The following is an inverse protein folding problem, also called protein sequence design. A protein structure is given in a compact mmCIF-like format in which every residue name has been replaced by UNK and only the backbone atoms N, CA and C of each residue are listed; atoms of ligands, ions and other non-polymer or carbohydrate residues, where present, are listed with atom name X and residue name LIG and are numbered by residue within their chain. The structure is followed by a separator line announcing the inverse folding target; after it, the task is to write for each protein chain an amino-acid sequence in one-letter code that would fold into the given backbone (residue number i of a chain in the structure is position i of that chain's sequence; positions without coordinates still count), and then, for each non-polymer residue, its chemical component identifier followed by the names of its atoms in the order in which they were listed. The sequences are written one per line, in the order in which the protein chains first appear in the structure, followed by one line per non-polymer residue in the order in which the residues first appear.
data_IF_012210272603
#
_entry.id   IF_012210272603
#
_cell.length_a   1.000
_cell.length_b   1.000
_cell.length_c   1.000
_cell.angle_alpha   90.00
_cell.angle_beta   90.00
_cell.angle_gamma   90.00
#
_symmetry.space_group_name_H-M   'P 1'
#
loop_
_entity.id
_entity.type
_entity.pdbx_description
1 polymer ?
#
# COMPACT_ATOMS: atom_id res chain seq x y z
N UNK A 1 22.21 -57.81 -2.47
CA UNK A 1 22.76 -56.53 -1.00
C UNK A 1 22.91 -54.92 -1.20
N UNK A 2 22.96 -54.62 -2.20
CA UNK A 2 23.15 -53.15 -2.51
C UNK A 2 21.92 -52.17 -2.26
N UNK A 3 20.98 -52.58 -2.32
CA UNK A 3 19.46 -51.86 -2.19
C UNK A 3 19.51 -50.73 -0.55
N UNK A 4 20.17 -52.12 0.42
CA UNK A 4 19.31 -51.56 1.92
C UNK A 4 20.39 -50.72 1.99
N UNK A 5 21.88 -50.02 1.70
CA UNK A 5 23.15 -49.16 1.73
C UNK A 5 22.80 -48.11 1.14
N UNK A 6 21.77 -48.01 -0.35
CA UNK A 6 21.56 -46.99 -0.41
C UNK A 6 19.82 -46.05 0.21
N UNK A 7 19.43 -47.16 0.61
CA UNK A 7 18.50 -46.61 1.44
C UNK A 7 18.35 -46.00 3.01
N UNK A 8 20.01 -46.43 3.82
CA UNK A 8 20.68 -45.63 4.61
C UNK A 8 21.34 -44.68 4.58
N UNK A 9 21.68 -44.67 3.49
CA UNK A 9 22.37 -43.10 2.97
C UNK A 9 21.26 -41.58 2.74
N UNK A 10 20.41 -42.14 2.27
CA UNK A 10 19.18 -41.31 2.01
C UNK A 10 18.69 -40.70 3.33
N UNK A 11 18.22 -41.91 3.70
CA UNK A 11 17.67 -41.28 5.40
C UNK A 11 18.06 -40.47 5.67
N UNK A 12 19.72 -40.84 6.37
CA UNK A 12 20.90 -39.79 7.18
C UNK A 12 20.79 -38.72 6.10
N UNK A 13 20.70 -38.38 5.35
CA UNK A 13 20.69 -36.98 4.25
C UNK A 13 19.55 -35.99 4.59
N UNK A 14 18.54 -36.97 4.75
CA UNK A 14 16.99 -36.13 5.16
C UNK A 14 17.25 -35.88 6.56
N UNK A 15 17.37 -36.45 7.54
CA UNK A 15 17.80 -36.45 8.87
C UNK A 15 18.81 -34.70 9.04
N UNK A 16 20.02 -35.00 8.55
CA UNK A 16 20.84 -33.96 8.57
C UNK A 16 20.15 -32.39 7.68
N UNK A 17 19.81 -32.80 6.79
CA UNK A 17 18.58 -31.42 6.27
C UNK A 17 17.27 -30.69 7.09
N UNK A 18 16.48 -32.02 7.94
CA UNK A 18 15.57 -31.11 9.08
C UNK A 18 16.71 -30.59 10.40
N UNK A 19 17.77 -31.01 10.92
CA UNK A 19 18.22 -30.99 11.90
C UNK A 19 19.21 -29.30 11.44
N UNK A 20 19.59 -28.88 10.49
CA UNK A 20 20.27 -27.65 9.50
C UNK A 20 19.24 -26.79 9.69
N UNK A 21 17.77 -27.06 9.75
CA UNK A 21 16.19 -26.55 9.18
C UNK A 21 16.29 -25.91 10.27
N UNK A 22 16.03 -27.19 11.08
CA UNK A 22 15.37 -26.29 12.74
C UNK A 22 16.20 -25.66 13.23
N UNK A 23 17.96 -25.94 13.23
CA UNK A 23 18.42 -24.69 14.30
C UNK A 23 18.95 -23.30 13.49
N UNK A 24 17.91 -22.96 12.37
CA UNK A 24 17.47 -21.91 11.37
C UNK A 24 16.75 -20.96 12.25
N UNK A 25 15.83 -22.10 12.36
CA UNK A 25 14.26 -21.57 12.88
C UNK A 25 15.07 -21.19 14.27
N UNK A 26 15.34 -22.25 14.82
CA UNK A 26 15.35 -22.05 16.97
C UNK A 26 17.00 -20.39 16.63
N UNK A 27 17.82 -20.36 15.40
CA UNK A 27 18.64 -19.16 15.85
C UNK A 27 17.67 -17.64 15.43
N UNK A 28 16.88 -18.10 14.82
CA UNK A 28 15.67 -16.88 14.18
C UNK A 28 14.83 -16.49 15.45
N UNK A 29 14.42 -17.79 16.06
CA UNK A 29 13.44 -17.13 17.28
C UNK A 29 14.37 -16.69 18.29
N UNK A 30 15.95 -17.20 19.02
CA UNK A 30 16.22 -16.87 19.67
C UNK A 30 17.12 -15.23 19.29
N UNK A 31 17.39 -14.89 17.88
CA UNK A 31 17.91 -13.52 17.85
C UNK A 31 16.62 -12.90 17.86
N UNK A 32 15.28 -13.03 17.65
CA UNK A 32 14.00 -12.39 18.01
C UNK A 32 13.64 -12.22 19.49
N UNK A 33 14.88 -12.43 20.59
CA UNK A 33 14.21 -12.49 22.09
C UNK A 33 15.15 -11.69 22.81
N UNK A 34 16.02 -10.44 22.27
CA UNK A 34 17.58 -9.77 22.66
C UNK A 34 17.48 -8.42 21.76
N UNK A 35 16.62 -7.87 20.88
CA UNK A 35 16.16 -6.78 20.57
C UNK A 35 15.83 -5.83 21.11
N UNK A 36 16.57 -4.48 21.74
CA UNK A 36 15.94 -3.57 22.12
C UNK A 36 15.22 -2.95 20.73
N UNK A 37 14.04 -1.98 21.38
CA UNK A 37 13.14 -1.24 20.19
C UNK A 37 14.00 -0.63 19.27
N UNK A 38 13.77 -1.22 18.04
CA UNK A 38 14.45 -0.65 17.05
C UNK A 38 12.72 0.30 16.58
N UNK A 39 12.69 1.27 15.97
CA UNK A 39 12.07 1.88 15.41
C UNK A 39 11.97 1.15 13.81
N UNK A 40 10.60 0.07 13.84
CA UNK A 40 10.42 -0.60 12.72
C UNK A 40 9.76 0.57 11.25
N UNK A 41 10.58 1.06 10.51
CA UNK A 41 10.97 1.85 9.45
C UNK A 41 10.18 1.09 8.39
N UNK A 42 9.22 1.52 8.19
CA UNK A 42 8.14 1.28 7.50
C UNK A 42 9.05 1.76 5.78
N UNK A 43 9.34 0.35 4.56
CA UNK A 43 10.01 0.72 3.50
C UNK A 43 8.43 0.84 2.62
N UNK A 44 8.67 2.32 2.13
CA UNK A 44 8.05 2.68 0.91
C UNK A 44 7.97 1.80 -0.79
N UNK A 45 8.40 0.88 -0.69
CA UNK A 45 9.00 0.05 -1.81
C UNK A 45 7.31 -0.82 -2.01
N UNK A 46 5.89 -0.32 -1.99
CA UNK A 46 4.58 -1.20 -1.50
C UNK A 46 4.44 -1.45 -3.31
N UNK A 47 4.08 -2.24 -4.17
CA UNK A 47 3.60 -2.44 -5.52
C UNK A 47 2.36 -2.50 -4.89
N UNK A 48 1.26 -1.72 -6.20
CA UNK A 48 0.03 -1.37 -5.80
C UNK A 48 -0.88 -2.20 -5.08
N UNK A 49 -0.02 -3.48 -4.88
CA UNK A 49 -1.17 -4.74 -4.18
C UNK A 49 -0.97 -4.39 -2.57
N UNK A 50 -0.16 -4.20 -2.17
CA UNK A 50 0.49 -3.89 -1.23
C UNK A 50 -0.35 -3.30 -0.12
N UNK A 51 -0.96 -2.22 -0.46
CA UNK A 51 -1.38 -0.46 0.32
C UNK A 51 -2.95 -1.18 0.46
N UNK A 52 -3.89 -2.06 0.00
CA UNK A 52 -5.05 -2.56 0.23
C UNK A 52 -5.21 -3.60 1.22
N UNK A 53 -4.63 -3.81 2.33
CA UNK A 53 -4.81 -4.67 3.39
C UNK A 53 -4.74 -4.29 4.80
N UNK A 54 -3.89 -3.04 5.19
CA UNK A 54 -3.38 -2.49 6.00
C UNK A 54 -4.41 -1.47 6.89
N UNK A 55 -4.91 -0.91 5.90
CA UNK A 55 -6.30 -0.13 7.12
C UNK A 55 -7.32 -0.66 7.52
N UNK A 56 -7.98 -1.61 7.02
CA UNK A 56 -9.04 -2.82 7.30
C UNK A 56 -8.01 -3.33 8.79
N UNK A 57 -7.22 -3.42 8.84
CA UNK A 57 -6.48 -4.09 10.24
C UNK A 57 -6.34 -3.53 11.15
N UNK A 58 -6.04 -1.93 11.31
CA UNK A 58 -6.17 -1.40 12.45
C UNK A 58 -8.05 -1.20 13.03
N UNK A 59 -8.72 -0.97 12.60
CA UNK A 59 -10.43 -0.97 12.92
C UNK A 59 -10.66 -2.12 13.88
N UNK A 60 -10.32 -3.36 13.35
CA UNK A 60 -10.81 -4.37 13.93
C UNK A 60 -10.30 -4.95 15.19
N UNK A 61 -8.60 -4.55 15.50
CA UNK A 61 -7.80 -4.90 16.68
C UNK A 61 -7.57 -3.81 17.28
N UNK A 62 -8.11 -3.82 18.70
CA UNK A 62 -8.10 -3.24 19.03
C UNK A 62 -6.82 -3.18 20.21
N UNK A 63 -5.67 -2.10 20.04
CA UNK A 63 -4.41 -2.01 20.46
C UNK A 63 -3.65 -3.09 20.82
N UNK A 64 -3.34 -4.02 19.80
CA UNK A 64 -2.54 -5.06 20.32
C UNK A 64 -1.36 -5.84 18.95
N UNK A 65 -0.15 -5.27 19.14
CA UNK A 65 1.05 -5.59 18.11
C UNK A 65 0.69 -6.60 17.09
N UNK A 66 0.46 -6.47 15.40
CA UNK A 66 0.52 -7.36 14.31
C UNK A 66 1.90 -7.05 13.79
N UNK A 67 2.49 -8.43 14.28
CA UNK A 67 3.29 -9.10 13.76
C UNK A 67 3.16 -9.74 12.45
N UNK A 68 3.89 -9.00 11.35
CA UNK A 68 3.77 -9.27 9.98
C UNK A 68 5.36 -9.84 9.63
N UNK A 69 4.64 -11.53 9.33
CA UNK A 69 5.94 -12.59 9.05
C UNK A 69 5.29 -12.33 7.82
N UNK A 70 6.33 -12.78 6.52
CA UNK A 70 6.64 -13.19 5.17
C UNK A 70 6.35 -14.49 5.50
N UNK A 71 5.29 -14.98 5.09
CA UNK A 71 4.93 -16.50 4.90
C UNK A 71 4.01 -17.28 3.78
N UNK A 72 3.79 -16.43 2.72
CA UNK A 72 2.84 -16.42 2.05
C UNK A 72 3.06 -17.17 0.69
N UNK A 73 4.74 -17.30 0.63
CA UNK A 73 5.03 -18.21 -0.02
C UNK A 73 5.18 -19.44 0.64
N UNK A 74 5.25 -20.04 2.18
CA UNK A 74 5.69 -20.83 2.53
C UNK A 74 4.48 -22.03 2.53
N UNK A 75 2.98 -21.02 2.32
CA UNK A 75 1.35 -21.73 2.91
C UNK A 75 1.27 -22.40 1.43
N UNK A 76 1.72 -21.60 0.51
CA UNK A 76 1.81 -22.39 -0.93
C UNK A 76 2.26 -23.96 -1.06
N UNK A 77 3.35 -23.89 -0.55
CA UNK A 77 4.20 -25.25 -0.65
C UNK A 77 3.82 -26.09 0.00
N UNK A 78 2.79 -25.32 1.28
CA UNK A 78 2.23 -26.55 2.00
C UNK A 78 1.17 -27.41 1.29
N UNK A 79 0.43 -26.35 0.78
CA UNK A 79 -0.85 -26.28 -0.09
C UNK A 79 -1.09 -28.12 -1.33
N UNK A 80 0.49 -28.26 -1.99
CA UNK A 80 0.68 -29.20 -2.79
C UNK A 80 0.89 -30.03 -1.85
N UNK A 81 1.69 -30.39 -0.53
CA UNK A 81 1.52 -31.21 -0.03
C UNK A 81 0.39 -32.15 0.64
N UNK A 82 -0.34 -31.41 0.85
CA UNK A 82 -2.40 -31.63 1.47
C UNK A 82 -3.11 -32.19 1.05
N UNK A 83 -2.30 -32.04 -0.92
CA UNK A 83 -3.35 -32.95 -1.48
C UNK A 83 -3.19 -34.95 -1.36
N UNK A 84 -2.21 -35.33 -0.47
CA UNK A 84 -2.22 -36.72 -0.44
C UNK A 84 -2.89 -36.98 1.00
N UNK A 85 -3.15 -36.15 2.07
CA UNK A 85 -3.77 -36.44 3.41
C UNK A 85 -4.41 -35.67 4.14
N UNK A 86 -5.50 -35.89 3.83
CA UNK A 86 -6.90 -35.00 4.53
C UNK A 86 -6.69 -33.95 5.00
N UNK A 87 -7.26 -32.68 5.13
CA UNK A 87 -7.09 -31.21 5.88
C UNK A 87 -7.42 -31.03 7.06
N UNK A 88 -8.08 -32.33 7.68
CA UNK A 88 -9.01 -32.44 8.98
C UNK A 88 -7.71 -33.42 10.17
N UNK A 89 -6.92 -33.99 9.66
CA UNK A 89 -5.73 -34.34 10.70
C UNK A 89 -4.61 -33.47 10.65
N UNK A 90 -4.44 -32.56 10.11
CA UNK A 90 -2.96 -31.60 10.41
C UNK A 90 -3.53 -30.74 11.95
N UNK A 91 -4.71 -29.98 11.34
CA UNK A 91 -5.51 -29.25 12.19
C UNK A 91 -5.46 -29.86 13.73
N UNK A 92 -4.97 -31.40 13.78
CA UNK A 92 -5.16 -32.17 15.26
C UNK A 92 -4.11 -32.10 15.94
N UNK A 93 -3.10 -31.85 14.93
CA UNK A 93 -1.19 -32.01 15.05
C UNK A 93 -0.94 -30.81 15.39
N UNK A 94 -0.69 -29.78 15.06
CA UNK A 94 -0.70 -28.27 15.78
C UNK A 94 -1.26 -28.35 16.98
N UNK A 95 -0.92 -28.26 18.02
CA UNK A 95 -1.59 -28.53 19.40
C UNK A 95 -2.30 -26.77 19.99
N UNK A 96 -3.00 -26.69 18.74
CA UNK A 96 -3.49 -25.43 19.52
C UNK A 96 -4.64 -25.43 20.25
N UNK A 97 -4.62 -26.09 21.38
CA UNK A 97 -5.63 -26.20 22.14
C UNK A 97 -5.05 -24.83 23.74
N UNK A 98 -5.54 -23.79 22.90
CA UNK A 98 -5.51 -22.20 23.81
C UNK A 98 -6.23 -21.58 23.79
N UNK A 99 -6.56 -21.25 24.73
CA UNK A 99 -7.86 -20.31 24.54
C UNK A 99 -7.69 -18.70 23.84
N UNK A 100 -8.78 -18.51 23.12
CA UNK A 100 -9.64 -17.27 22.80
C UNK A 100 -8.83 -16.01 21.55
N UNK A 101 -7.55 -16.07 20.98
CA UNK A 101 -6.86 -15.25 20.19
C UNK A 101 -6.36 -15.61 18.99
N UNK A 102 -6.69 -17.19 17.97
CA UNK A 102 -6.27 -17.44 17.01
C UNK A 102 -7.18 -17.15 15.91
N UNK A 103 -8.32 -17.44 16.19
CA UNK A 103 -9.54 -17.43 15.29
C UNK A 103 -9.73 -15.94 14.17
N UNK A 104 -9.02 -14.97 15.20
CA UNK A 104 -9.23 -13.91 14.49
C UNK A 104 -8.05 -13.27 13.46
N UNK A 105 -6.33 -13.96 13.63
CA UNK A 105 -5.70 -13.60 12.65
C UNK A 105 -6.27 -14.31 11.18
N UNK A 106 -6.82 -15.40 11.32
CA UNK A 106 -7.01 -15.68 9.71
C UNK A 106 -8.32 -15.37 9.30
N UNK A 107 -9.24 -14.07 9.81
CA UNK A 107 -9.98 -13.65 9.56
C UNK A 107 -9.68 -12.59 8.91
N UNK A 108 -8.34 -11.48 8.81
CA UNK A 108 -8.07 -10.75 8.70
C UNK A 108 -7.63 -10.65 6.65
N UNK A 109 -6.69 -11.86 6.53
CA UNK A 109 -6.82 -12.34 5.39
C UNK A 109 -7.83 -12.47 4.38
N UNK A 110 -9.03 -13.47 5.13
CA UNK A 110 -9.85 -13.13 4.25
C UNK A 110 -11.08 -12.22 3.75
N UNK A 111 -10.58 -11.18 4.90
CA UNK A 111 -11.75 -9.78 4.31
C UNK A 111 -10.77 -8.80 3.70
N UNK A 112 -9.37 -8.77 3.33
CA UNK A 112 -8.56 -8.28 2.22
C UNK A 112 -8.78 -8.68 0.65
N UNK A 113 -9.52 -9.74 0.55
CA UNK A 113 -9.85 -9.88 -0.65
C UNK A 113 -11.57 -9.51 -1.05
N UNK A 114 -11.85 -8.69 0.21
CA UNK A 114 -13.35 -8.40 -0.21
C UNK A 114 -13.83 -6.86 -0.42
N UNK A 115 -12.15 -6.18 -0.26
CA UNK A 115 -11.85 -4.77 -0.37
C UNK A 115 -10.55 -4.27 -0.64
N UNK A 116 -10.53 -4.81 -2.55
CA UNK A 116 -10.10 -3.57 -3.60
C UNK A 116 -10.43 -2.10 -3.77
N UNK A 117 -10.94 -1.33 -2.47
CA UNK A 117 -10.55 -0.30 -3.15
C UNK A 117 -9.33 0.36 -3.45
N UNK A 118 -9.62 0.35 -4.83
CA UNK A 118 -9.14 1.37 -5.68
C UNK A 118 -8.59 2.43 -5.14
N UNK A 119 -7.16 1.94 -4.83
CA UNK A 119 -6.45 3.57 -4.20
C UNK A 119 -5.67 4.19 -5.28
N UNK A 120 -5.28 5.18 -5.03
CA UNK A 120 -4.29 5.76 -5.65
C UNK A 120 -3.77 6.97 -4.92
N UNK A 121 -2.63 6.86 -4.03
CA UNK A 121 -1.97 7.89 -3.90
C UNK A 121 -1.00 8.49 -4.84
N UNK A 122 -1.62 9.85 -4.52
CA UNK A 122 -1.07 10.71 -5.85
C UNK A 122 -0.05 12.12 -4.94
N UNK A 123 0.90 12.19 -4.85
CA UNK A 123 2.23 13.08 -4.31
C UNK A 123 1.72 14.10 -5.22
N UNK A 124 1.73 15.19 -5.33
CA UNK A 124 2.21 16.77 -6.02
C UNK A 124 2.72 18.08 -5.20
N UNK A 125 3.27 18.54 -5.79
CA UNK A 125 4.24 19.10 -5.58
C UNK A 125 3.87 20.80 -5.24
N UNK A 126 3.45 21.42 -4.14
CA UNK A 126 3.11 22.69 -4.59
C UNK A 126 3.70 23.95 -4.25
N UNK A 127 4.04 24.72 -5.04
CA UNK A 127 4.86 26.25 -5.28
C UNK A 127 4.83 26.88 -4.02
N UNK A 128 5.25 27.45 -3.18
CA UNK A 128 5.11 28.57 -2.15
C UNK A 128 6.24 29.58 -2.93
N UNK A 129 5.76 30.61 -2.52
CA UNK A 129 6.91 31.54 -3.19
C UNK A 129 7.58 32.59 -2.10
N UNK A 130 8.44 32.77 -1.49
CA UNK A 130 9.68 34.02 -0.75
C UNK A 130 9.13 33.25 0.46
N UNK A 131 9.34 31.46 0.32
CA UNK A 131 9.64 30.88 1.15
C UNK A 131 11.08 29.79 1.37
N UNK A 132 11.69 29.46 2.54
CA UNK A 132 12.43 28.32 2.65
C UNK A 132 12.34 27.43 4.12
N UNK A 133 12.88 26.09 3.30
CA UNK A 133 12.50 25.00 4.82
C UNK A 133 13.92 25.65 6.15
N UNK A 134 13.66 25.01 7.18
CA UNK A 134 14.75 25.31 8.02
C UNK A 134 16.09 24.38 7.57
N UNK A 135 17.33 25.02 8.25
CA UNK A 135 18.23 24.19 7.81
C UNK A 135 18.37 22.94 8.20
N UNK A 136 18.27 23.05 9.63
CA UNK A 136 18.33 21.88 10.42
C UNK A 136 17.68 20.84 9.97
N UNK A 137 16.04 20.73 8.90
CA UNK A 137 15.45 19.70 8.61
C UNK A 137 15.47 19.08 7.08
N UNK A 138 16.86 19.96 6.48
CA UNK A 138 17.52 19.15 5.73
C UNK A 138 18.17 17.90 5.19
N UNK A 139 17.94 17.08 4.63
CA UNK A 139 17.83 15.62 4.47
C UNK A 139 19.32 15.50 3.63
N UNK A 140 19.55 16.78 2.73
CA UNK A 140 20.02 16.33 1.42
C UNK A 140 19.99 17.60 0.13
N UNK A 141 21.38 17.98 -0.34
CA UNK A 141 21.80 18.89 -1.23
C UNK A 141 22.37 18.11 -2.14
N UNK A 142 21.61 18.27 -3.75
CA UNK A 142 22.24 18.33 -4.71
C UNK A 142 22.19 18.93 -5.80
N UNK A 143 23.41 18.98 -6.94
CA UNK A 143 23.11 19.63 -8.11
C UNK A 143 22.21 19.00 -9.58
N UNK A 144 20.99 19.47 -9.52
CA UNK A 144 20.30 18.91 -10.25
C UNK A 144 19.81 20.26 -11.58
N UNK A 145 19.91 19.44 -13.15
CA UNK A 145 20.03 20.32 -14.23
C UNK A 145 18.66 21.15 -14.46
N UNK A 146 17.59 20.54 -13.56
CA UNK A 146 16.17 21.15 -13.52
C UNK A 146 15.31 21.09 -12.60
N UNK A 147 14.02 21.51 -12.37
CA UNK A 147 12.92 21.34 -11.10
C UNK A 147 12.64 19.78 -10.99
N UNK A 148 12.31 19.32 -12.32
CA UNK A 148 11.84 17.87 -12.36
C UNK A 148 12.97 17.15 -11.85
N UNK A 149 13.69 17.03 -11.69
CA UNK A 149 15.08 16.36 -10.99
C UNK A 149 14.95 16.37 -9.20
N UNK A 150 14.94 17.66 -9.16
CA UNK A 150 14.28 18.18 -7.61
C UNK A 150 13.19 17.50 -6.77
N UNK A 151 12.01 17.50 -7.66
CA UNK A 151 11.17 16.43 -7.11
C UNK A 151 11.33 15.01 -7.47
N UNK A 152 11.60 14.80 -8.31
CA UNK A 152 12.31 13.24 -8.49
C UNK A 152 13.22 12.97 -7.33
N UNK A 153 13.92 13.62 -6.81
CA UNK A 153 14.35 13.70 -5.26
C UNK A 153 14.21 13.11 -3.94
N UNK A 154 13.26 14.17 -4.07
CA UNK A 154 12.23 14.31 -3.14
C UNK A 154 11.07 13.28 -2.87
N UNK A 155 10.60 12.98 -4.07
CA UNK A 155 9.29 11.48 -4.12
C UNK A 155 10.67 10.54 -4.17
N UNK A 156 12.02 10.11 -4.58
CA UNK A 156 12.31 9.04 -4.10
C UNK A 156 13.01 8.72 -2.37
N UNK A 157 12.77 9.95 -2.02
CA UNK A 157 13.02 10.16 -0.79
C UNK A 157 11.94 9.50 0.60
N UNK A 158 11.85 8.72 1.38
CA UNK A 158 10.37 8.49 1.97
C UNK A 158 10.56 9.36 2.99
N UNK A 159 11.31 10.08 3.45
CA UNK A 159 11.26 11.52 4.46
C UNK A 159 11.35 12.88 3.82
N UNK A 160 10.95 12.56 2.90
CA UNK A 160 10.88 14.15 2.05
C UNK A 160 9.15 14.98 2.27
N UNK A 161 9.31 15.80 2.69
CA UNK A 161 7.57 16.45 2.73
C UNK A 161 7.95 17.81 1.92
N UNK A 162 8.94 18.41 1.68
CA UNK A 162 9.51 19.49 0.88
C UNK A 162 10.47 19.36 0.24
N UNK A 163 10.68 20.67 -0.51
CA UNK A 163 12.21 20.44 -1.57
C UNK A 163 12.43 22.23 -1.71
N UNK A 164 13.56 22.76 -1.72
CA UNK A 164 13.88 24.08 -2.62
C UNK A 164 15.19 24.07 -3.49
N UNK A 165 14.58 24.44 -4.46
CA UNK A 165 15.24 24.75 -5.60
C UNK A 165 15.71 26.14 -5.76
N UNK A 166 17.05 26.52 -5.54
CA UNK A 166 17.81 27.65 -6.34
C UNK A 166 18.13 27.87 -7.73
N UNK A 167 17.59 28.74 -8.96
CA UNK A 167 17.71 28.54 -9.95
C UNK A 167 19.45 28.51 -10.25
N UNK A 168 19.66 29.86 -9.42
CA UNK A 168 20.99 30.46 -9.92
C UNK A 168 21.92 29.55 -9.88
N UNK A 169 22.32 28.84 -8.74
CA UNK A 169 23.20 27.88 -8.63
C UNK A 169 22.74 26.23 -8.97
N UNK A 170 21.23 25.96 -9.66
CA UNK A 170 21.08 24.58 -9.61
C UNK A 170 20.91 23.68 -8.46
N UNK A 171 20.95 24.34 -7.41
CA UNK A 171 21.04 23.49 -6.28
C UNK A 171 19.61 23.44 -5.73
N UNK A 172 19.44 21.74 -5.36
CA UNK A 172 18.03 21.17 -4.89
C UNK A 172 18.31 20.86 -3.42
N UNK A 173 17.69 20.97 -2.26
CA UNK A 173 17.68 21.26 -0.73
C UNK A 173 16.42 20.26 -0.83
N UNK A 174 16.63 19.14 -0.02
CA UNK A 174 15.30 18.20 0.35
C UNK A 174 15.01 18.09 1.71
N UNK A 175 13.85 18.51 2.18
CA UNK A 175 13.21 18.36 3.59
C UNK A 175 12.50 17.62 4.10
N UNK A 176 12.98 16.80 5.00
CA UNK A 176 11.89 16.15 5.83
C UNK A 176 10.76 16.93 6.96
N UNK A 177 10.38 18.22 6.46
CA UNK A 177 9.59 19.31 7.52
C UNK A 177 8.83 19.80 6.03
N UNK A 178 7.54 19.87 6.89
CA UNK A 178 7.32 21.30 5.77
C UNK A 178 7.13 22.69 6.74
N UNK A 179 7.47 22.47 7.42
CA UNK A 179 8.02 23.72 8.36
C UNK A 179 8.88 24.83 7.29
N UNK A 180 8.43 25.94 7.18
CA UNK A 180 8.79 27.10 6.83
C UNK A 180 8.89 28.39 6.68
N UNK A 181 9.96 29.17 6.95
CA UNK A 181 10.05 30.42 6.94
C UNK A 181 10.52 31.83 6.22
N UNK A 182 9.20 32.80 5.89
CA UNK A 182 10.00 33.88 4.79
C UNK A 182 11.27 33.81 4.41
N UNK A 183 11.39 34.11 3.36
CA UNK A 183 12.76 33.52 2.67
C UNK A 183 12.74 35.11 1.97
N UNK A 184 13.67 36.15 2.08
CA UNK A 184 14.00 37.64 1.34
C UNK A 184 14.41 37.22 -0.07
N UNK A 185 15.36 35.81 -0.33
CA UNK A 185 15.48 35.66 -1.57
C UNK A 185 15.14 35.18 -2.53
N UNK A 186 14.13 36.12 -3.27
CA UNK A 186 13.49 35.90 -5.02
C UNK A 186 13.76 34.93 -5.14
N UNK A 187 14.97 34.35 -5.55
CA UNK A 187 15.95 33.85 -6.38
C UNK A 187 15.29 32.23 -6.41
N UNK A 188 14.61 31.84 -4.91
CA UNK A 188 14.42 30.52 -4.23
C UNK A 188 12.85 30.24 -4.73
N UNK A 189 12.95 28.98 -5.21
CA UNK A 189 11.75 28.19 -5.46
C UNK A 189 11.59 27.14 -4.07
N UNK A 190 10.34 27.12 -3.33
CA UNK A 190 10.49 26.04 -2.49
C UNK A 190 8.90 25.62 -2.78
N UNK A 191 9.05 24.13 -2.59
CA UNK A 191 7.91 22.89 -2.71
C UNK A 191 7.41 22.31 -1.76
N UNK A 192 6.37 21.98 -1.32
CA UNK A 192 5.67 21.30 -0.70
C UNK A 192 5.38 20.12 -0.87
N UNK A 193 5.97 18.51 -0.62
CA UNK A 193 5.16 17.17 -1.15
C UNK A 193 4.20 17.54 -0.17
N UNK A 194 2.37 16.99 -0.91
CA UNK A 194 1.62 16.89 -0.59
C UNK A 194 0.78 15.35 -1.26
N UNK A 195 0.38 14.96 -0.70
CA UNK A 195 -0.05 13.55 -1.12
C UNK A 195 -1.40 13.53 -0.56
N UNK A 196 -2.19 12.71 -1.98
CA UNK A 196 -3.71 13.02 -1.85
C UNK A 196 -3.92 11.47 -1.95
N UNK A 197 -5.02 10.91 -1.36
CA UNK A 197 -4.93 9.38 -1.39
C UNK A 197 -6.45 9.64 -1.74
N UNK A 198 -6.42 9.41 -3.28
CA UNK A 198 -7.86 9.24 -3.77
C UNK A 198 -8.36 7.82 -3.71
N UNK A 199 -9.43 7.46 -3.55
CA UNK A 199 -10.27 6.44 -3.72
C UNK A 199 -12.03 6.75 -4.28
N UNK A 200 -12.17 5.72 -4.60
CA UNK A 200 -14.32 5.71 -5.24
C UNK A 200 -14.92 5.01 -4.16
N UNK A 201 -15.81 6.06 -4.32
CA UNK A 201 -17.08 5.68 -3.05
C UNK A 201 -18.63 5.45 -3.82
N UNK A 202 -18.48 3.74 -4.25
CA UNK A 202 -19.80 3.24 -4.73
C UNK A 202 -21.35 3.55 -4.05
N UNK A 203 -22.23 4.03 -4.34
CA UNK A 203 -23.09 4.22 -4.01
C UNK A 203 -24.60 2.93 -4.91
N UNK A 204 -25.04 2.16 -4.61
CA UNK A 204 -25.73 1.25 -5.17
C UNK A 204 -27.26 2.01 -5.51
N UNK A 205 -28.17 2.10 -6.79
CA UNK A 205 -29.09 2.21 -6.74
C UNK A 205 -29.60 3.68 -7.22
N UNK A 206 -28.11 4.06 -7.95
CA UNK A 206 -27.92 5.90 -7.71
C UNK A 206 -27.45 6.08 -9.18
N UNK A 207 -27.40 7.26 -9.21
CA UNK A 207 -27.44 7.63 -10.98
C UNK A 207 -26.63 9.32 -10.96
N UNK A 208 -26.15 9.56 -12.15
CA UNK A 208 -25.78 11.08 -12.06
C UNK A 208 -26.69 11.88 -12.99
N UNK A 209 -26.66 13.17 -12.69
CA UNK A 209 -27.75 13.96 -13.96
C UNK A 209 -26.87 13.27 -15.45
N UNK A 210 -28.29 13.20 -16.03
CA UNK A 210 -27.64 12.93 -17.54
C UNK A 210 -26.62 14.70 -18.63
N UNK A 211 -27.56 15.79 -18.35
CA UNK A 211 -26.69 17.04 -18.60
C UNK A 211 -25.02 17.15 -18.31
N UNK A 212 -25.14 16.64 -17.26
CA UNK A 212 -23.68 16.31 -16.57
C UNK A 212 -22.71 15.72 -16.98
N UNK A 213 -23.06 14.95 -18.25
CA UNK A 213 -22.68 13.38 -18.84
C UNK A 213 -21.39 13.72 -19.59
N UNK A 214 -19.89 14.16 -19.32
CA UNK A 214 -18.69 14.29 -20.07
C UNK A 214 -18.22 13.13 -21.22
N UNK A 215 -18.01 12.04 -20.74
CA UNK A 215 -18.06 10.93 -22.03
C UNK A 215 -18.69 9.55 -21.38
N UNK A 216 -18.47 8.63 -22.28
CA UNK A 216 -19.36 7.58 -22.08
C UNK A 216 -18.71 6.57 -22.70
N UNK A 217 -18.34 5.70 -22.28
CA UNK A 217 -17.31 4.13 -22.14
C UNK A 217 -17.97 2.83 -22.22
N UNK A 218 -18.02 2.06 -22.71
CA UNK A 218 -18.22 0.68 -22.47
C UNK A 218 -17.76 -0.17 -21.75
N UNK A 219 -18.03 -0.88 -20.75
CA UNK A 219 -17.07 -1.14 -19.67
C UNK A 219 -17.62 -2.58 -19.17
N UNK A 220 -17.12 -3.53 -19.17
CA UNK A 220 -17.77 -4.77 -17.87
C UNK A 220 -18.10 -4.71 -16.67
N UNK A 221 -17.67 -3.98 -16.29
CA UNK A 221 -18.10 -3.74 -14.52
C UNK A 221 -18.00 -2.33 -13.76
N UNK A 222 -18.52 -1.99 -12.91
CA UNK A 222 -18.06 -0.64 -12.00
C UNK A 222 -16.90 -0.87 -11.71
N UNK A 223 -16.10 -1.66 -11.53
CA UNK A 223 -14.98 -1.77 -11.09
C UNK A 223 -13.73 -1.21 -12.21
N UNK A 224 -13.80 -1.42 -13.40
CA UNK A 224 -13.47 -1.16 -14.67
C UNK A 224 -13.69 0.63 -14.60
N UNK A 225 -14.79 0.96 -14.61
CA UNK A 225 -15.55 2.23 -14.57
C UNK A 225 -14.71 3.26 -13.34
N UNK A 226 -14.06 2.53 -11.89
CA UNK A 226 -13.93 3.22 -11.14
C UNK A 226 -12.02 3.62 -11.76
N UNK A 227 -11.37 2.41 -12.12
CA UNK A 227 -9.99 2.45 -12.65
C UNK A 227 -9.65 3.48 -13.59
N UNK A 228 -10.81 3.43 -14.96
CA UNK A 228 -11.07 4.30 -15.35
C UNK A 228 -10.93 6.05 -15.05
N UNK A 229 -11.78 6.12 -14.03
CA UNK A 229 -11.89 7.34 -13.08
C UNK A 229 -10.77 7.79 -12.53
N UNK A 230 -10.03 6.83 -12.08
CA UNK A 230 -8.92 7.35 -11.03
C UNK A 230 -7.81 8.07 -11.81
N UNK A 231 -7.80 6.90 -12.98
CA UNK A 231 -6.57 7.19 -14.10
C UNK A 231 -6.81 8.52 -14.85
N UNK A 232 -7.92 9.22 -14.45
CA UNK A 232 -8.58 10.73 -15.38
C UNK A 232 -8.37 11.13 -14.35
N UNK A 233 -7.84 12.36 -14.73
CA UNK A 233 -7.12 13.55 -13.53
C UNK A 233 -8.30 14.45 -13.34
N UNK A 234 -9.43 14.51 -14.69
CA UNK A 234 -10.35 15.30 -14.08
C UNK A 234 -11.53 14.64 -13.95
N UNK A 235 -11.49 13.56 -13.45
CA UNK A 235 -12.62 12.68 -13.22
C UNK A 235 -13.36 12.79 -11.58
N UNK A 236 -14.46 13.49 -11.17
CA UNK A 236 -15.16 13.26 -10.33
C UNK A 236 -15.60 12.13 -9.80
N UNK A 237 -16.77 11.82 -10.62
CA UNK A 237 -17.75 10.56 -10.28
C UNK A 237 -17.63 9.59 -11.85
N UNK A 238 -18.55 8.44 -11.77
CA UNK A 238 -19.11 7.61 -12.34
C UNK A 238 -19.94 6.80 -12.08
N UNK A 239 -20.70 6.82 -12.99
CA UNK A 239 -22.29 5.83 -12.80
C UNK A 239 -21.78 4.80 -13.81
N UNK A 240 -22.10 3.49 -13.52
CA UNK A 240 -22.40 1.64 -14.36
C UNK A 240 -23.66 1.58 -14.73
N UNK A 241 -23.96 1.22 -15.56
CA UNK A 241 -25.53 1.37 -15.96
C UNK A 241 -25.65 -0.95 -16.52
N UNK A 242 -24.77 -1.17 -16.32
CA UNK A 242 -24.13 -2.86 -16.71
C UNK A 242 -24.17 -2.73 -17.76
N UNK A 243 -23.77 -1.81 -18.64
CA UNK A 243 -22.90 -1.95 -20.09
C UNK A 243 -21.66 -0.67 -20.41
N UNK A 244 -22.58 0.16 -19.99
CA UNK A 244 -21.52 1.56 -20.14
C UNK A 244 -21.18 2.10 -18.47
N UNK A 245 -20.14 2.82 -18.75
CA UNK A 245 -19.57 3.69 -18.06
C UNK A 245 -19.80 5.34 -18.26
N UNK A 246 -20.51 5.87 -17.73
CA UNK A 246 -20.17 7.38 -17.89
C UNK A 246 -19.63 8.18 -16.94
N UNK A 247 -18.82 8.97 -17.30
CA UNK A 247 -17.65 9.59 -16.34
C UNK A 247 -18.72 11.19 -16.62
N UNK A 248 -17.87 11.84 -14.85
CA UNK A 248 -18.48 13.07 -14.62
C UNK A 248 -17.30 14.02 -13.69
N UNK A 249 -17.05 15.21 -14.60
CA UNK A 249 -16.01 16.26 -14.18
C UNK A 249 -16.00 17.43 -12.99
N UNK A 250 -17.36 17.42 -12.89
CA UNK A 250 -17.55 18.07 -11.70
C UNK A 250 -18.43 17.19 -10.70
N UNK A 251 -18.95 18.10 -9.44
CA UNK A 251 -19.27 17.50 -8.10
C UNK A 251 -20.49 17.52 -8.44
N UNK A 252 -21.08 16.18 -8.78
CA UNK A 252 -22.14 16.22 -9.22
C UNK A 252 -22.86 15.19 -7.85
N UNK A 253 -24.53 15.89 -7.67
CA UNK A 253 -24.96 14.93 -6.62
C UNK A 253 -25.92 13.63 -7.12
N UNK A 254 -25.94 12.38 -6.62
CA UNK A 254 -26.64 11.10 -7.22
C UNK A 254 -28.09 11.81 -6.98
N UNK A 255 -29.15 10.76 -8.10
CA UNK A 255 -30.61 10.77 -7.16
C UNK A 255 -30.61 8.84 -7.54
N UNK A 256 -31.39 8.69 -6.44
CA UNK A 256 -31.53 7.32 -6.75
C UNK A 256 -32.59 6.84 -8.04
N UNK A 257 -31.90 5.46 -8.74
CA UNK A 257 -32.22 4.54 -9.43
C UNK A 257 -32.03 3.43 -9.42
N UNK A 258 -32.45 2.53 -9.43
CA UNK A 258 -32.81 0.88 -9.63
C UNK A 258 -31.86 0.30 -10.64
N UNK A 259 -30.94 -0.48 -10.34
CA UNK A 259 -30.49 -1.09 -11.45
C UNK A 259 -28.75 0.20 -11.84
N UNK A 260 -28.41 1.05 -11.35
CA UNK A 260 -27.60 1.61 -11.51
C UNK A 260 -26.69 1.74 -10.38
N UNK A 261 -25.67 2.08 -10.50
CA UNK A 261 -24.40 1.77 -9.90
C UNK A 261 -23.45 3.14 -9.88
N UNK A 262 -23.66 4.06 -8.74
CA UNK A 262 -22.58 5.28 -8.83
C UNK A 262 -21.57 5.63 -7.80
N UNK A 263 -20.64 6.07 -8.51
CA UNK A 263 -19.46 5.71 -7.68
C UNK A 263 -18.79 7.40 -7.52
N UNK A 264 -18.70 7.86 -6.62
CA UNK A 264 -17.62 9.52 -6.58
C UNK A 264 -16.64 8.91 -6.09
N UNK A 265 -15.32 9.63 -6.57
CA UNK A 265 -14.20 10.07 -6.16
C UNK A 265 -13.64 10.83 -5.16
N UNK A 266 -13.15 10.16 -4.11
CA UNK A 266 -12.89 11.15 -2.91
C UNK A 266 -11.26 10.92 -2.20
N UNK A 267 -10.82 12.00 -2.30
CA UNK A 267 -9.29 12.40 -2.25
C UNK A 267 -8.83 12.90 -0.67
N UNK A 268 -8.42 12.52 -0.21
CA UNK A 268 -8.24 12.92 1.10
C UNK A 268 -6.41 13.42 1.51
N UNK A 269 -6.30 14.34 2.23
CA UNK A 269 -4.72 14.86 2.04
C UNK A 269 -4.16 13.80 3.11
N UNK A 270 -2.92 13.25 2.55
CA UNK A 270 -2.46 12.03 3.53
C UNK A 270 -1.40 12.87 4.15
N UNK A 271 -1.69 13.29 5.74
CA UNK A 271 -0.13 13.01 6.23
C UNK A 271 0.33 12.11 6.66
N UNK A 272 1.84 11.50 6.24
CA UNK A 272 2.80 10.89 7.14
C UNK A 272 3.27 11.41 7.92
#
# INVERSE_FOLDING_TARGET
MLTRSLLQCAENRMKNMLLEKALWIIAFTVLSLTSEVYDLDWPWNWRKGDVTCYTTCLEGGGTSTVVSTPFADIIMYMIEVVKAGGLFAFLQSVGVTGNGTSDKMILCAAKCESSEKIQDLKCNTHRLNGMKGLDENVLKAEIVNKIEECEGLCNNEKECKAFKYLLKNRVCFVYNSNQHIEDNFSESQFYVKRCLLCYMKTTKNAKGPDDEIESIRKESSIKECEKYCIKADDCRAVHFDGERCYKFTDEVKPYEKTGMDFSRRICEQYTN
#
